data_IF_492925429364
#
_entry.id   IF_492925429364
#
_cell.length_a   1.000
_cell.length_b   1.000
_cell.length_c   1.000
_cell.angle_alpha   90.00
_cell.angle_beta   90.00
_cell.angle_gamma   90.00
#
_symmetry.space_group_name_H-M   'P 1'
#
loop_
_entity.id
_entity.type
_entity.pdbx_description
1 polymer ?
#
# COMPACT_ATOMS: atom_id res chain seq x y z
N UNK A 1 -13.13 1.12 3.39
CA UNK A 1 -13.02 0.89 4.84
C UNK A 1 -15.16 0.32 4.93
N UNK A 2 -15.17 -1.16 5.26
CA UNK A 2 -16.08 -1.76 6.01
C UNK A 2 -17.43 -0.76 7.09
N UNK A 3 -18.39 -0.91 6.80
CA UNK A 3 -19.33 0.27 7.79
C UNK A 3 -20.70 -0.89 8.25
N UNK A 4 -21.09 -0.74 9.41
CA UNK A 4 -22.38 -1.53 9.83
C UNK A 4 -23.65 -1.28 8.87
N UNK A 5 -23.89 -2.16 8.62
CA UNK A 5 -25.20 -2.11 7.56
C UNK A 5 -25.99 -1.75 8.44
N UNK A 6 -27.32 -0.64 7.93
CA UNK A 6 -28.09 -0.19 9.08
C UNK A 6 -28.70 0.85 8.40
N UNK A 7 -30.06 1.23 8.42
CA UNK A 7 -30.76 2.16 7.84
C UNK A 7 -31.11 3.13 9.09
N UNK A 8 -30.78 4.43 8.85
CA UNK A 8 -30.97 5.40 10.59
C UNK A 8 -32.04 6.92 9.46
N UNK A 9 -32.97 6.79 9.92
CA UNK A 9 -33.57 8.48 9.45
C UNK A 9 -32.97 8.97 10.43
N UNK A 10 -32.66 10.49 9.59
CA UNK A 10 -31.99 11.91 10.27
C UNK A 10 -32.75 12.91 9.93
N UNK A 11 -33.62 12.95 11.33
CA UNK A 11 -34.77 14.27 10.89
C UNK A 11 -34.48 15.63 10.31
N UNK A 12 -33.36 15.76 10.89
CA UNK A 12 -32.46 17.61 10.44
C UNK A 12 -32.21 17.69 9.09
N UNK A 13 -31.79 16.45 8.12
CA UNK A 13 -32.15 16.36 6.64
C UNK A 13 -32.90 16.03 6.03
N UNK A 14 -34.15 15.24 6.72
CA UNK A 14 -35.08 14.87 6.11
C UNK A 14 -34.76 13.37 5.07
N UNK A 15 -33.96 12.24 5.71
CA UNK A 15 -33.31 11.88 4.63
C UNK A 15 -33.26 10.30 5.33
N UNK A 16 -32.95 9.55 4.76
CA UNK A 16 -32.65 8.16 4.81
C UNK A 16 -31.32 7.83 4.96
N UNK A 17 -30.36 7.62 5.92
CA UNK A 17 -28.75 7.46 6.05
C UNK A 17 -29.00 5.90 5.55
N UNK A 18 -27.75 4.91 5.32
CA UNK A 18 -27.17 3.72 4.96
C UNK A 18 -27.45 3.22 4.02
N UNK A 19 -27.82 4.06 3.12
CA UNK A 19 -27.92 3.75 1.43
C UNK A 19 -26.54 3.97 0.77
N UNK A 20 -26.50 3.51 -0.36
CA UNK A 20 -25.16 3.48 -1.35
C UNK A 20 -25.34 4.92 -1.86
N UNK A 21 -24.34 5.22 -2.05
CA UNK A 21 -23.83 6.97 -2.92
C UNK A 21 -23.94 6.27 -4.44
N UNK A 22 -25.00 5.90 -4.94
CA UNK A 22 -24.83 5.81 -6.68
C UNK A 22 -25.80 6.93 -7.42
N UNK A 23 -25.49 7.32 -8.09
CA UNK A 23 -25.86 8.03 -9.17
C UNK A 23 -27.25 7.07 -9.97
N UNK A 24 -28.21 6.53 -9.29
CA UNK A 24 -29.28 5.93 -9.61
C UNK A 24 -29.85 6.96 -10.99
N UNK A 25 -29.62 6.63 -12.17
CA UNK A 25 -30.25 7.44 -13.21
C UNK A 25 -31.72 7.34 -13.11
N UNK A 26 -32.04 8.35 -12.25
CA UNK A 26 -33.37 8.83 -12.44
C UNK A 26 -34.45 7.93 -12.81
N UNK A 27 -34.58 8.09 -14.07
CA UNK A 27 -35.09 7.16 -15.25
C UNK A 27 -35.36 5.83 -14.61
N UNK A 28 -34.36 4.39 -13.69
CA UNK A 28 -34.12 3.36 -13.63
C UNK A 28 -34.66 3.42 -12.19
N UNK A 29 -35.75 2.68 -11.87
CA UNK A 29 -36.72 2.58 -10.82
C UNK A 29 -36.09 1.00 -9.80
N UNK A 30 -34.55 1.41 -9.83
CA UNK A 30 -33.83 0.94 -8.69
C UNK A 30 -33.70 0.91 -7.51
N UNK A 31 -33.97 -0.25 -6.87
CA UNK A 31 -34.14 0.36 -5.15
C UNK A 31 -32.76 0.68 -5.20
N UNK A 32 -31.83 1.52 -4.25
CA UNK A 32 -31.28 1.65 -3.91
C UNK A 32 -30.51 0.36 -2.50
N UNK A 33 -28.90 0.33 -2.92
CA UNK A 33 -28.47 -0.98 -2.20
C UNK A 33 -28.19 -0.44 -0.41
N UNK A 34 -27.86 -1.30 0.45
CA UNK A 34 -27.69 -0.76 1.73
C UNK A 34 -25.98 -0.67 1.79
N UNK A 35 -25.60 0.65 2.26
CA UNK A 35 -24.22 0.70 2.19
C UNK A 35 -23.48 -0.39 2.67
N UNK A 36 -22.57 -1.09 2.71
CA UNK A 36 -21.34 -2.07 3.46
C UNK A 36 -20.21 -1.52 3.20
N UNK A 37 -20.05 -0.74 2.33
CA UNK A 37 -18.66 0.59 2.73
C UNK A 37 -18.11 1.79 2.62
N UNK A 38 -17.50 2.29 2.66
CA UNK A 38 -17.31 3.93 3.09
C UNK A 38 -16.06 3.63 2.18
N UNK A 39 -16.06 4.45 0.82
CA UNK A 39 -15.15 4.79 0.51
C UNK A 39 -14.45 6.73 0.52
N UNK A 40 -13.27 6.67 0.63
CA UNK A 40 -12.53 7.79 1.76
C UNK A 40 -11.64 8.39 0.62
N UNK A 41 -12.09 9.73 0.41
CA UNK A 41 -10.93 10.33 -0.05
C UNK A 41 -10.16 11.29 0.65
N UNK A 42 -8.99 11.72 0.63
CA UNK A 42 -8.09 12.21 1.49
C UNK A 42 -7.00 13.12 0.86
N UNK A 43 -6.46 14.45 1.00
CA UNK A 43 -5.52 15.12 0.69
C UNK A 43 -4.37 15.33 1.65
N UNK A 44 -3.27 14.46 1.36
CA UNK A 44 -2.17 14.37 1.75
C UNK A 44 -0.79 15.52 1.71
N UNK A 45 -0.15 16.36 2.42
CA UNK A 45 0.94 17.34 1.56
C UNK A 45 2.30 16.58 1.90
N UNK A 46 3.01 16.75 0.19
CA UNK A 46 3.99 15.97 0.24
C UNK A 46 5.03 16.96 0.75
N UNK A 47 5.41 18.01 0.79
CA UNK A 47 6.40 18.63 1.27
C UNK A 47 5.67 19.58 2.84
N UNK A 48 4.46 19.94 3.19
CA UNK A 48 4.29 20.33 4.83
C UNK A 48 3.57 19.02 5.12
N UNK A 49 3.64 18.91 6.42
CA UNK A 49 2.84 18.34 7.00
C UNK A 49 1.38 18.29 7.35
N UNK A 50 0.26 18.23 6.55
CA UNK A 50 -0.86 18.48 7.07
C UNK A 50 -2.02 17.08 5.81
N UNK A 51 -3.13 16.97 6.25
CA UNK A 51 -4.01 15.93 5.55
C UNK A 51 -5.14 16.75 6.02
N UNK A 52 -6.00 16.37 4.68
CA UNK A 52 -7.25 17.43 4.88
C UNK A 52 -8.24 15.81 4.14
N UNK A 53 -9.27 15.06 5.09
CA UNK A 53 -10.62 14.59 4.29
C UNK A 53 -11.13 15.32 3.25
N UNK A 54 -11.37 14.80 1.80
CA UNK A 54 -11.86 15.72 1.19
C UNK A 54 -13.39 15.19 0.88
N UNK A 55 -13.99 14.42 1.28
CA UNK A 55 -14.85 13.74 1.08
C UNK A 55 -15.09 12.13 1.19
N UNK A 56 -16.33 11.17 1.04
CA UNK A 56 -16.51 10.02 1.75
C UNK A 56 -17.79 9.45 0.28
N UNK A 57 -18.01 7.94 0.01
CA UNK A 57 -19.11 7.92 -0.81
C UNK A 57 -19.34 6.64 -0.67
N UNK A 58 -20.71 6.10 0.20
CA UNK A 58 -20.82 4.65 0.35
C UNK A 58 -21.42 3.94 -0.53
N UNK A 59 -20.64 2.74 -0.76
CA UNK A 59 -20.97 1.46 -1.73
C UNK A 59 -21.74 0.25 -1.20
N UNK A 60 -22.45 -0.25 -1.88
CA UNK A 60 -22.68 -1.78 -1.54
C UNK A 60 -21.66 -2.89 -1.77
N UNK A 61 -20.87 -2.24 -2.59
CA UNK A 61 -19.98 -3.43 -2.99
C UNK A 61 -18.34 -2.87 -3.41
N UNK A 62 -17.59 -2.49 -2.59
CA UNK A 62 -15.91 -1.82 -2.22
C UNK A 62 -16.25 -0.82 -3.47
N UNK A 63 -14.99 -0.41 -3.54
CA UNK A 63 -14.31 -0.17 -4.93
C UNK A 63 -14.13 -0.60 -6.17
N UNK A 64 -14.86 -2.21 -6.59
CA UNK A 64 -14.35 -3.27 -7.16
C UNK A 64 -15.01 -3.24 -8.74
N UNK A 65 -16.19 -2.21 -9.09
CA UNK A 65 -17.18 -2.26 -10.07
C UNK A 65 -17.54 -0.75 -10.68
N UNK A 66 -17.13 0.47 -9.90
CA UNK A 66 -17.77 1.41 -10.49
C UNK A 66 -17.20 2.43 -11.45
N UNK A 67 -17.83 2.59 -12.54
CA UNK A 67 -17.67 3.78 -13.23
C UNK A 67 -17.34 4.89 -12.78
N UNK A 68 -17.53 4.95 -11.45
CA UNK A 68 -17.68 6.43 -10.24
C UNK A 68 -16.39 6.74 -9.80
N UNK A 69 -15.49 5.39 -9.42
CA UNK A 69 -14.82 5.56 -8.97
C UNK A 69 -13.40 6.59 -9.70
N UNK A 70 -13.48 6.72 -10.94
CA UNK A 70 -12.65 7.74 -11.86
C UNK A 70 -12.91 9.17 -11.60
N UNK A 71 -14.55 9.07 -11.81
CA UNK A 71 -15.25 10.12 -11.69
C UNK A 71 -15.04 11.02 -10.24
N UNK A 72 -14.94 10.14 -9.15
CA UNK A 72 -14.77 10.59 -8.21
C UNK A 72 -13.22 11.23 -7.77
N UNK A 73 -12.20 10.50 -8.38
CA UNK A 73 -10.78 10.74 -8.16
C UNK A 73 -10.83 12.27 -8.72
N UNK A 74 -11.26 12.22 -9.99
CA UNK A 74 -11.24 13.52 -11.38
C UNK A 74 -11.49 14.33 -10.30
N UNK A 75 -13.28 14.24 -9.37
CA UNK A 75 -13.48 15.82 -8.56
C UNK A 75 -13.02 15.56 -7.43
N UNK A 76 -12.41 15.03 -6.63
CA UNK A 76 -11.30 15.41 -5.99
C UNK A 76 -9.83 16.21 -6.54
N UNK A 77 -9.26 16.05 -7.48
CA UNK A 77 -8.24 16.65 -8.16
C UNK A 77 -8.73 17.97 -8.51
N UNK A 78 -10.02 18.02 -8.21
CA UNK A 78 -10.25 19.39 -9.43
C UNK A 78 -10.50 20.12 -8.55
N UNK A 79 -11.36 19.99 -7.17
CA UNK A 79 -11.49 20.84 -5.87
C UNK A 79 -10.20 20.89 -4.92
N UNK A 80 -8.74 20.04 -5.41
CA UNK A 80 -7.69 20.53 -5.28
C UNK A 80 -6.97 21.71 -6.09
N UNK A 81 -7.06 21.15 -7.11
CA UNK A 81 -6.73 22.33 -8.36
C UNK A 81 -6.98 23.75 -8.41
N UNK A 82 -8.68 23.62 -7.99
CA UNK A 82 -9.32 25.18 -7.52
C UNK A 82 -8.88 25.58 -6.11
N UNK A 83 -8.59 24.85 -5.20
CA UNK A 83 -7.69 25.35 -4.06
C UNK A 83 -6.01 25.98 -4.86
N UNK A 84 -5.46 26.25 -5.65
CA UNK A 84 -4.78 26.05 -5.98
C UNK A 84 -3.14 25.14 -5.64
N UNK A 85 -3.69 23.78 -5.26
CA UNK A 85 -3.21 22.65 -4.82
C UNK A 85 -2.61 22.09 -6.15
N UNK A 86 -1.56 21.99 -6.70
CA UNK A 86 -1.11 20.45 -7.55
C UNK A 86 -0.66 19.38 -6.93
N UNK A 87 -1.88 18.47 -7.62
CA UNK A 87 -1.48 16.76 -7.38
C UNK A 87 -0.60 16.17 -8.30
N UNK A 88 0.31 15.78 -7.47
CA UNK A 88 1.34 14.72 -7.95
C UNK A 88 1.70 13.48 -8.15
N UNK A 89 0.58 12.46 -7.58
CA UNK A 89 0.21 11.01 -7.21
C UNK A 89 -1.01 10.96 -6.58
N UNK A 90 -1.45 9.99 -7.02
CA UNK A 90 -2.43 9.10 -6.13
C UNK A 90 -2.25 7.64 -5.23
N UNK A 91 -2.66 7.58 -4.57
CA UNK A 91 -2.35 6.40 -3.44
C UNK A 91 -3.59 5.78 -3.05
N UNK A 92 -3.57 4.47 -4.06
CA UNK A 92 -5.06 3.47 -3.94
C UNK A 92 -4.43 1.77 -3.22
N UNK A 93 -5.33 1.34 -2.64
CA UNK A 93 -5.03 -0.17 -2.75
C UNK A 93 -4.55 -1.22 -3.77
N UNK A 94 -4.82 -2.08 -3.36
CA UNK A 94 -4.21 -3.08 -4.85
C UNK A 94 -5.20 -3.91 -4.56
N UNK A 95 -6.24 -3.30 -4.92
CA UNK A 95 -7.32 -4.24 -5.46
C UNK A 95 -7.59 -4.78 -6.88
N UNK A 96 -8.31 -6.09 -7.32
CA UNK A 96 -7.94 -6.67 -8.70
C UNK A 96 -8.49 -4.96 -9.97
N UNK A 97 -8.86 -4.41 -9.23
CA UNK A 97 -9.54 -3.15 -10.44
C UNK A 97 -8.13 -2.29 -10.89
N UNK A 98 -7.17 -2.66 -10.31
CA UNK A 98 -6.04 -1.35 -10.24
C UNK A 98 -4.70 -1.74 -10.92
N UNK A 99 -4.78 -3.15 -11.63
CA UNK A 99 -3.25 -3.56 -12.26
C UNK A 99 -3.80 -4.10 -13.44
N UNK A 100 -2.42 -3.16 -14.29
CA UNK A 100 -2.54 -3.94 -15.73
C UNK A 100 -1.19 -3.66 -16.19
N UNK A 101 -0.66 -5.12 -16.34
CA UNK A 101 0.44 -4.97 -17.76
C UNK A 101 1.77 -5.11 -17.19
N UNK A 102 2.88 -5.94 -17.81
CA UNK A 102 3.16 -7.07 -18.13
C UNK A 102 5.02 -7.32 -18.71
N UNK A 103 4.95 -8.81 -18.26
CA UNK A 103 6.91 -9.35 -17.37
C UNK A 103 8.18 -9.58 -18.80
N UNK A 104 8.86 -9.29 -18.71
CA UNK A 104 9.89 -10.49 -19.29
C UNK A 104 11.23 -11.15 -18.10
N UNK A 105 11.33 -12.06 -18.11
CA UNK A 105 12.33 -12.99 -16.95
C UNK A 105 13.62 -13.13 -17.45
N UNK A 106 14.95 -13.10 -16.54
CA UNK A 106 15.50 -14.62 -15.90
C UNK A 106 15.51 -14.62 -14.36
N UNK A 107 15.99 -15.87 -13.61
CA UNK A 107 15.78 -16.39 -12.29
C UNK A 107 15.97 -16.68 -11.25
N UNK A 108 15.27 -16.21 -10.11
CA UNK A 108 15.95 -16.48 -8.70
C UNK A 108 14.79 -17.48 -7.57
N UNK A 109 14.84 -18.11 -7.11
CA UNK A 109 13.91 -18.83 -6.09
C UNK A 109 14.13 -19.05 -4.82
N UNK A 110 13.17 -18.41 -3.98
CA UNK A 110 13.21 -18.65 -2.74
C UNK A 110 12.36 -19.61 -1.74
N UNK A 111 12.38 -20.38 -0.94
CA UNK A 111 11.34 -21.42 -0.33
C UNK A 111 10.13 -20.72 0.47
N UNK A 112 9.10 -21.42 -0.17
CA UNK A 112 7.30 -20.92 0.51
C UNK A 112 7.76 -21.24 1.93
N UNK A 113 7.75 -22.37 2.39
CA UNK A 113 7.86 -23.52 3.61
C UNK A 113 8.68 -22.97 4.49
N UNK A 114 9.65 -22.35 4.21
CA UNK A 114 10.27 -21.67 5.05
C UNK A 114 9.87 -19.97 5.89
N UNK A 115 9.12 -19.36 4.87
CA UNK A 115 8.29 -18.26 5.04
C UNK A 115 7.38 -18.21 6.00
N UNK A 116 6.41 -19.22 5.62
CA UNK A 116 5.41 -19.81 6.58
C UNK A 116 5.40 -20.11 7.92
N UNK A 117 6.54 -20.76 7.91
CA UNK A 117 6.68 -21.15 9.42
C UNK A 117 7.17 -20.42 10.07
N UNK A 118 7.71 -19.26 9.42
CA UNK A 118 8.12 -17.95 10.10
C UNK A 118 6.88 -17.09 10.41
N UNK A 119 5.99 -16.89 9.56
CA UNK A 119 4.61 -16.16 9.64
C UNK A 119 3.75 -16.90 10.70
N UNK A 120 3.49 -17.87 11.48
CA UNK A 120 2.71 -18.54 12.08
C UNK A 120 3.45 -17.62 13.73
N UNK A 121 4.67 -17.34 13.82
CA UNK A 121 5.23 -16.49 15.37
C UNK A 121 5.11 -15.32 14.84
N UNK A 122 5.04 -14.44 14.29
CA UNK A 122 4.34 -13.19 14.73
C UNK A 122 4.58 -12.08 13.43
N UNK A 123 2.90 -11.40 12.79
CA UNK A 123 2.39 -11.43 11.75
C UNK A 123 3.08 -9.95 11.61
N UNK A 124 3.82 -8.86 11.99
CA UNK A 124 4.57 -7.83 11.28
C UNK A 124 6.20 -7.86 11.50
N UNK A 125 6.63 -8.73 11.72
CA UNK A 125 8.11 -9.39 11.48
C UNK A 125 9.04 -9.99 10.21
N UNK A 126 7.90 -10.34 9.90
CA UNK A 126 8.45 -11.44 8.59
C UNK A 126 9.31 -11.06 7.71
N UNK A 127 9.99 -10.12 7.59
CA UNK A 127 10.63 -9.36 6.34
C UNK A 127 11.80 -8.43 7.08
N UNK A 128 12.14 -8.65 7.93
CA UNK A 128 12.72 -7.99 9.21
C UNK A 128 14.39 -8.11 9.14
N UNK A 129 15.69 -7.15 9.70
CA UNK A 129 16.67 -7.43 9.18
C UNK A 129 16.85 -8.83 10.88
N UNK A 130 16.22 -8.78 11.67
CA UNK A 130 16.47 -9.51 12.88
C UNK A 130 16.28 -10.91 12.74
N UNK A 131 15.24 -11.41 11.81
CA UNK A 131 14.89 -12.75 11.21
C UNK A 131 15.74 -12.57 9.98
N UNK A 132 16.02 -11.95 8.89
CA UNK A 132 17.16 -12.13 8.17
C UNK A 132 18.87 -12.63 8.75
N UNK A 133 19.14 -12.05 10.19
CA UNK A 133 20.13 -12.24 10.83
C UNK A 133 20.28 -13.84 11.62
N UNK A 134 18.66 -14.16 12.23
CA UNK A 134 18.91 -15.47 12.47
C UNK A 134 18.56 -16.32 11.26
N UNK A 135 18.02 -16.15 10.82
CA UNK A 135 18.40 -17.23 9.21
C UNK A 135 19.34 -17.73 8.84
N UNK A 136 20.50 -16.32 8.83
CA UNK A 136 21.90 -16.62 8.17
C UNK A 136 22.40 -17.02 9.53
N UNK A 137 22.41 -17.08 10.75
CA UNK A 137 22.90 -18.20 11.99
C UNK A 137 22.78 -19.02 12.06
N UNK A 138 21.40 -19.47 11.76
CA UNK A 138 21.11 -20.96 11.42
C UNK A 138 21.58 -21.63 10.13
N UNK A 139 21.81 -21.07 8.99
CA UNK A 139 22.70 -21.62 7.84
C UNK A 139 23.43 -21.77 8.43
N UNK A 140 24.44 -21.09 9.29
CA UNK A 140 25.82 -21.66 9.88
C UNK A 140 25.98 -22.58 10.38
N UNK A 141 25.16 -22.91 11.17
CA UNK A 141 25.09 -24.51 11.40
C UNK A 141 25.30 -24.42 12.83
N UNK A 142 25.32 -23.56 13.53
CA UNK A 142 25.26 -23.64 15.12
C UNK A 142 24.49 -23.85 16.15
N UNK A 143 22.85 -24.05 15.66
CA UNK A 143 21.72 -24.28 16.36
C UNK A 143 20.75 -25.20 15.96
N UNK A 144 20.56 -25.95 15.10
CA UNK A 144 20.04 -27.26 14.73
C UNK A 144 20.50 -27.80 13.51
N UNK A 145 20.17 -29.41 13.33
CA UNK A 145 20.21 -30.10 12.47
C UNK A 145 18.70 -30.03 11.95
N UNK A 146 18.73 -29.79 10.56
CA UNK A 146 17.40 -29.32 9.83
C UNK A 146 17.36 -28.09 9.27
N UNK A 147 17.96 -27.10 9.44
CA UNK A 147 18.10 -26.20 8.35
C UNK A 147 18.97 -25.91 7.78
N UNK A 148 19.03 -26.31 6.23
CA UNK A 148 20.48 -26.71 5.31
C UNK A 148 20.40 -25.22 4.40
N UNK A 149 21.56 -25.08 4.01
CA UNK A 149 22.43 -24.48 3.18
C UNK A 149 20.89 -23.12 2.43
N UNK A 150 19.84 -24.07 2.13
CA UNK A 150 18.91 -23.29 1.62
C UNK A 150 18.28 -21.65 2.24
N UNK A 151 18.68 -22.16 4.04
CA UNK A 151 18.15 -20.75 4.28
C UNK A 151 18.89 -19.64 4.64
N UNK A 152 19.90 -19.80 4.06
CA UNK A 152 20.88 -18.75 3.57
C UNK A 152 20.47 -17.49 2.32
N UNK A 153 20.07 -18.44 1.39
CA UNK A 153 19.05 -17.63 0.62
C UNK A 153 17.61 -16.90 0.97
N UNK A 154 17.04 -17.59 1.90
CA UNK A 154 16.31 -17.03 2.42
C UNK A 154 16.72 -16.07 3.57
N UNK A 155 17.76 -15.66 4.16
CA UNK A 155 18.43 -14.87 5.00
C UNK A 155 18.38 -13.89 3.98
N UNK A 156 19.35 -13.80 2.86
CA UNK A 156 19.50 -12.82 2.07
C UNK A 156 18.12 -12.16 1.27
N UNK A 157 17.40 -13.06 0.79
CA UNK A 157 16.02 -12.31 -0.02
C UNK A 157 15.15 -11.57 1.17
N UNK A 158 15.40 -11.85 2.32
CA UNK A 158 14.39 -11.11 4.00
C UNK A 158 15.05 -10.13 4.28
N UNK A 159 16.32 -9.91 3.85
CA UNK A 159 17.16 -8.78 3.92
C UNK A 159 17.13 -7.81 2.40
N UNK A 160 17.17 -8.61 1.90
CA UNK A 160 16.99 -7.62 0.64
C UNK A 160 15.44 -7.02 0.87
N UNK A 161 14.67 -7.48 1.38
CA UNK A 161 12.97 -6.59 1.14
C UNK A 161 12.98 -6.23 2.30
N UNK A 162 13.55 -6.34 3.68
CA UNK A 162 13.59 -5.65 4.41
C UNK A 162 14.52 -4.11 3.66
N UNK A 163 15.66 -4.27 3.08
CA UNK A 163 16.11 -2.84 2.73
C UNK A 163 15.20 -2.08 2.27
N UNK A 164 14.93 -3.24 0.98
CA UNK A 164 13.78 -2.31 0.07
C UNK A 164 12.71 -1.32 0.68
N UNK A 165 11.91 -2.02 1.50
CA UNK A 165 10.89 -1.53 2.74
C UNK A 165 11.22 -0.43 3.39
N UNK A 166 12.30 -0.46 3.89
CA UNK A 166 12.80 0.74 4.32
C UNK A 166 12.91 2.28 3.35
N UNK A 167 13.83 1.91 2.30
CA UNK A 167 13.94 2.69 1.29
C UNK A 167 12.41 3.04 0.73
N UNK A 168 11.30 2.62 1.50
CA UNK A 168 10.05 3.43 0.69
C UNK A 168 9.21 3.64 2.12
N UNK A 169 9.63 3.78 3.25
CA UNK A 169 9.09 3.93 4.47
C UNK A 169 9.04 4.97 5.27
N UNK A 170 10.52 5.94 4.47
CA UNK A 170 11.26 7.00 5.45
C UNK A 170 10.62 7.69 6.09
N UNK A 171 10.40 8.05 7.27
CA UNK A 171 9.70 9.11 7.94
C UNK A 171 10.72 10.05 8.97
N UNK A 172 11.89 10.30 8.52
CA UNK A 172 13.17 11.26 9.38
C UNK A 172 13.67 11.58 7.89
N UNK A 173 14.22 12.93 7.72
CA UNK A 173 14.89 13.58 6.22
C UNK A 173 16.39 12.67 6.67
N UNK A 174 17.45 12.55 7.95
CA UNK A 174 18.80 12.00 7.78
C UNK A 174 18.21 10.95 8.53
N UNK A 175 19.25 9.64 8.22
CA UNK A 175 19.81 8.40 8.97
C UNK A 175 21.11 7.98 8.36
N UNK A 176 21.32 7.46 9.56
CA UNK A 176 22.98 6.75 9.69
C UNK A 176 22.47 5.54 8.97
N UNK A 177 21.36 4.75 9.25
CA UNK A 177 21.31 3.71 8.10
C UNK A 177 21.34 3.69 6.67
N UNK A 178 22.04 3.57 5.75
CA UNK A 178 21.36 3.37 4.48
C UNK A 178 19.67 3.40 4.07
N UNK A 179 19.56 4.28 3.12
CA UNK A 179 18.12 4.46 2.55
C UNK A 179 17.31 4.23 3.62
N UNK A 180 17.06 4.54 4.71
CA UNK A 180 16.25 4.49 6.09
C UNK A 180 15.79 5.83 5.88
N UNK A 181 16.63 7.12 5.61
CA UNK A 181 16.01 8.45 5.28
C UNK A 181 15.58 8.87 4.25
N UNK A 182 15.34 10.33 4.14
CA UNK A 182 14.17 10.56 2.71
C UNK A 182 15.03 10.54 1.86
N UNK A 183 14.67 10.33 0.26
CA UNK A 183 15.07 10.59 -0.76
C UNK A 183 15.82 11.69 -1.11
N UNK A 184 16.68 11.67 -1.48
CA UNK A 184 17.66 13.01 -1.70
C UNK A 184 18.58 12.51 -2.97
N UNK A 185 19.12 13.83 -4.18
CA UNK A 185 19.89 13.61 -5.18
C UNK A 185 20.96 12.80 -4.62
N UNK A 186 21.44 12.65 -3.17
CA UNK A 186 22.93 11.96 -2.85
C UNK A 186 23.03 11.07 -2.32
N UNK A 187 21.13 10.27 -2.35
CA UNK A 187 21.26 8.98 -1.62
C UNK A 187 20.67 8.18 -1.74
N UNK A 188 21.18 7.87 -3.20
CA UNK A 188 21.43 6.39 -3.68
C UNK A 188 19.82 5.79 -3.92
N UNK A 189 18.97 6.51 -3.77
CA UNK A 189 17.67 5.74 -3.80
C UNK A 189 17.19 5.41 -5.43
N UNK A 190 17.66 5.81 -5.87
CA UNK A 190 17.10 5.92 -7.97
C UNK A 190 17.61 4.77 -8.62
N UNK A 191 19.19 4.57 -7.88
CA UNK A 191 19.53 3.14 -8.31
C UNK A 191 19.61 2.20 -7.57
N UNK A 192 18.91 2.50 -6.42
CA UNK A 192 18.01 1.28 -5.66
C UNK A 192 17.14 0.88 -6.00
N UNK A 193 16.53 1.97 -6.35
CA UNK A 193 15.19 1.06 -6.77
C UNK A 193 15.25 0.69 -8.31
N UNK A 194 16.32 0.91 -8.93
CA UNK A 194 16.38 0.49 -10.36
C UNK A 194 16.30 -0.99 -9.78
N UNK A 195 17.80 -0.95 -9.64
CA UNK A 195 18.62 -2.39 -8.98
C UNK A 195 17.39 -3.12 -8.34
N UNK A 196 16.04 -2.76 -7.92
CA UNK A 196 15.01 -3.74 -7.33
C UNK A 196 14.42 -4.05 -8.32
N UNK A 197 14.04 -3.20 -9.32
CA UNK A 197 12.97 -3.64 -10.15
C UNK A 197 13.52 -4.32 -11.29
N UNK A 198 14.92 -4.64 -11.55
CA UNK A 198 15.56 -5.51 -12.00
C UNK A 198 15.25 -6.89 -11.20
N UNK A 199 15.68 -7.06 -9.73
CA UNK A 199 15.95 -8.05 -8.91
C UNK A 199 14.78 -8.74 -8.79
N UNK A 200 13.49 -7.51 -8.78
CA UNK A 200 12.14 -8.02 -8.36
C UNK A 200 11.85 -9.16 -9.92
N UNK A 201 12.21 -8.35 -11.04
CA UNK A 201 12.34 -9.00 -12.34
C UNK A 201 12.44 -10.32 -12.65
N UNK A 202 12.86 -10.68 -11.75
CA UNK A 202 13.74 -12.30 -11.79
C UNK A 202 12.82 -13.09 -11.01
N UNK A 203 11.61 -12.52 -10.48
CA UNK A 203 11.02 -13.58 -9.21
C UNK A 203 10.13 -14.63 -9.99
N UNK A 204 10.24 -16.37 -9.37
CA UNK A 204 9.47 -17.37 -10.14
C UNK A 204 9.06 -17.19 -9.04
N UNK A 205 7.50 -17.42 -9.14
CA UNK A 205 6.49 -17.89 -7.73
C UNK A 205 6.40 -19.67 -8.27
N UNK A 206 6.33 -20.46 -7.93
CA UNK A 206 6.04 -21.95 -8.07
C UNK A 206 4.80 -22.12 -7.21
N UNK A 207 3.63 -23.09 -7.38
CA UNK A 207 2.78 -23.65 -6.42
C UNK A 207 3.49 -24.57 -5.59
N UNK A 208 2.77 -25.60 -4.89
CA UNK A 208 3.47 -26.96 -4.25
C UNK A 208 3.14 -28.18 -5.33
N UNK A 209 2.78 -27.85 -5.91
CA UNK A 209 2.76 -28.87 -7.24
C UNK A 209 3.63 -28.36 -8.93
N UNK A 210 4.94 -27.42 -7.97
CA UNK A 210 5.54 -27.36 -8.91
C UNK A 210 4.79 -26.08 -10.31
N UNK A 211 4.27 -25.58 -10.46
CA UNK A 211 3.50 -25.18 -11.45
C UNK A 211 3.69 -24.06 -11.47
N UNK A 212 4.23 -22.90 -12.37
CA UNK A 212 4.23 -21.47 -12.42
C UNK A 212 2.95 -20.65 -11.74
N UNK A 213 2.97 -19.83 -10.93
CA UNK A 213 2.10 -19.32 -10.64
C UNK A 213 2.50 -17.26 -10.37
N UNK A 214 1.50 -16.31 -10.83
CA UNK A 214 2.14 -15.14 -10.96
C UNK A 214 1.38 -14.35 -10.27
N UNK A 215 2.13 -13.97 -9.20
CA UNK A 215 1.07 -13.10 -7.69
C UNK A 215 0.95 -11.65 -8.58
N UNK A 216 0.07 -11.00 -8.06
CA UNK A 216 -0.79 -9.76 -8.04
C UNK A 216 0.67 -8.85 -7.48
N UNK A 217 1.12 -8.97 -6.17
CA UNK A 217 2.07 -8.38 -5.90
C UNK A 217 3.27 -8.12 -6.07
N UNK A 218 3.75 -9.17 -6.99
CA UNK A 218 5.19 -8.76 -8.15
C UNK A 218 5.02 -7.55 -8.54
N UNK A 219 3.77 -7.57 -9.63
CA UNK A 219 3.13 -6.29 -10.20
C UNK A 219 3.07 -4.95 -9.89
N UNK A 220 2.73 -5.06 -8.30
CA UNK A 220 2.42 -4.11 -7.42
C UNK A 220 4.01 -3.56 -6.74
N UNK A 221 4.80 -4.35 -6.67
CA UNK A 221 6.21 -4.21 -6.14
C UNK A 221 6.96 -3.03 -7.72
N UNK A 222 6.81 -3.53 -8.48
CA UNK A 222 7.73 -3.28 -9.77
C UNK A 222 6.84 -1.81 -10.52
N UNK A 223 5.41 -1.30 -10.39
CA UNK A 223 4.54 -0.17 -10.26
C UNK A 223 4.88 0.64 -9.28
N UNK A 224 5.32 0.39 -7.92
CA UNK A 224 5.49 0.71 -7.04
C UNK A 224 6.51 1.01 -7.06
N UNK A 225 7.70 0.90 -7.48
CA UNK A 225 9.55 1.62 -8.01
C UNK A 225 9.51 2.30 -8.85
N UNK A 226 8.56 1.81 -10.08
CA UNK A 226 8.47 2.79 -10.97
C UNK A 226 7.92 4.07 -10.85
N UNK A 227 6.56 4.27 -9.83
CA UNK A 227 5.85 5.31 -9.54
C UNK A 227 6.97 6.22 -8.88
N UNK A 228 7.60 5.74 -7.78
CA UNK A 228 8.47 6.69 -7.13
C UNK A 228 9.58 7.32 -7.75
N UNK A 229 10.20 6.31 -8.69
CA UNK A 229 11.51 6.98 -9.79
C UNK A 229 10.76 8.41 -9.90
N UNK A 230 8.89 7.91 -10.83
CA UNK A 230 8.38 9.35 -12.08
C UNK A 230 8.13 10.18 -10.75
N UNK A 231 7.41 10.02 -9.34
CA UNK A 231 7.04 11.18 -8.58
C UNK A 231 9.00 11.95 -8.60
N UNK A 232 9.83 11.35 -8.35
CA UNK A 232 11.30 12.03 -8.15
C UNK A 232 11.21 12.82 -8.90
N UNK A 233 11.02 12.26 -9.98
CA UNK A 233 11.71 13.19 -11.80
C UNK A 233 10.75 14.41 -11.60
N UNK A 234 9.27 14.31 -11.07
CA UNK A 234 8.53 15.42 -11.30
C UNK A 234 8.39 16.24 -10.51
N UNK A 235 9.10 15.78 -9.46
CA UNK A 235 9.45 16.85 -8.08
C UNK A 235 10.65 17.57 -8.25
N UNK A 236 11.86 17.52 -9.51
CA UNK A 236 12.86 18.24 -9.42
C UNK A 236 12.58 19.27 -9.89
N UNK A 237 11.90 19.59 -10.30
CA UNK A 237 11.50 21.36 -10.66
C UNK A 237 11.22 22.18 -9.44
N UNK A 238 10.90 21.48 -8.08
CA UNK A 238 10.41 21.69 -7.11
C UNK A 238 11.11 22.37 -5.86
N UNK A 239 12.49 22.27 -6.00
CA UNK A 239 13.76 22.43 -5.30
C UNK A 239 13.48 21.86 -3.85
N UNK A 240 13.18 20.83 -4.30
CA UNK A 240 12.66 19.45 -3.03
C UNK A 240 14.16 19.14 -2.29
N UNK A 241 14.51 19.93 -1.09
CA UNK A 241 16.02 19.32 -0.72
C UNK A 241 15.74 17.65 0.17
N UNK A 242 14.79 16.87 0.08
CA UNK A 242 14.23 15.61 0.41
C UNK A 242 13.01 15.66 0.35
N UNK A 243 13.13 14.00 0.14
CA UNK A 243 11.04 13.72 -0.21
C UNK A 243 11.22 12.90 1.15
N UNK A 244 9.96 12.84 2.10
CA UNK A 244 9.84 11.75 2.96
C UNK A 244 8.60 10.70 2.19
N UNK A 245 8.95 9.58 2.54
CA UNK A 245 8.80 8.36 1.61
C UNK A 245 7.16 7.74 2.42
N UNK A 246 7.10 7.55 3.32
CA UNK A 246 5.82 7.74 4.30
C UNK A 246 4.60 8.06 3.89
N UNK A 247 4.71 9.11 2.83
CA UNK A 247 4.02 10.03 2.65
C UNK A 247 3.14 9.67 1.57
N UNK A 248 3.75 8.68 0.92
CA UNK A 248 3.24 8.04 -0.73
C UNK A 248 2.63 6.18 0.27
N UNK A 249 1.82 6.39 0.72
CA UNK A 249 1.36 5.23 1.46
C UNK A 249 -0.01 5.63 2.42
N UNK A 250 -1.22 4.14 2.80
CA UNK A 250 -2.28 4.78 3.44
C UNK A 250 -2.42 4.80 4.67
N UNK A 251 -1.01 4.55 5.24
CA UNK A 251 -1.15 4.31 6.87
C UNK A 251 -2.28 6.12 7.02
N UNK A 252 -1.92 6.97 6.46
CA UNK A 252 -2.28 8.41 6.81
C UNK A 252 -3.95 8.01 6.93
N UNK A 253 -4.23 7.37 5.84
CA UNK A 253 -5.95 7.58 5.87
C UNK A 253 -6.58 6.33 6.67
N UNK A 254 -5.52 5.32 6.97
CA UNK A 254 -6.27 4.56 7.74
C UNK A 254 -6.20 4.63 9.58
N UNK A 255 -4.98 5.65 9.84
CA UNK A 255 -4.61 5.95 11.16
C UNK A 255 -6.01 7.04 11.75
N UNK A 256 -6.41 7.32 10.71
CA UNK A 256 -7.54 9.08 10.83
C UNK A 256 -8.75 8.19 10.88
N UNK A 257 -9.19 7.45 10.08
CA UNK A 257 -10.55 6.35 10.38
C UNK A 257 -10.25 5.24 11.63
N UNK A 258 -9.23 4.59 12.01
CA UNK A 258 -9.09 4.13 13.47
C UNK A 258 -9.19 5.08 14.29
N UNK A 259 -9.03 6.48 14.32
CA UNK A 259 -9.68 7.38 15.43
C UNK A 259 -10.96 7.63 15.35
N UNK A 260 -11.38 7.62 14.04
CA UNK A 260 -12.75 7.83 14.03
C UNK A 260 -13.70 6.69 14.92
N UNK A 261 -13.60 5.82 14.27
CA UNK A 261 -14.10 4.87 14.98
C UNK A 261 -13.99 4.77 16.42
N UNK A 262 -12.92 4.80 17.08
CA UNK A 262 -12.51 4.83 18.89
C UNK A 262 -13.30 5.94 19.31
N UNK A 263 -13.47 6.94 18.28
CA UNK A 263 -14.66 8.12 19.26
C UNK A 263 -15.92 7.25 18.65
N UNK A 264 -16.74 7.29 18.47
CA UNK A 264 -17.92 5.89 18.13
C UNK A 264 -18.14 5.22 19.13
N UNK A 265 -16.99 5.10 20.14
CA UNK A 265 -17.56 3.41 20.45
C UNK A 265 -18.26 3.92 22.02
N UNK A 266 -19.38 3.47 22.89
CA UNK A 266 -19.52 3.26 23.61
C UNK A 266 -19.53 1.62 23.32
N UNK A 267 -19.53 1.14 25.09
CA UNK A 267 -18.67 -0.30 25.00
C UNK A 267 -19.04 -1.49 24.62
N UNK A 268 -17.90 -2.27 24.39
CA UNK A 268 -17.87 -3.36 23.97
C UNK A 268 -17.36 -3.20 22.31
N UNK A 269 -16.68 -4.06 21.74
CA UNK A 269 -16.26 -5.09 20.35
C UNK A 269 -14.97 -5.48 20.43
N UNK A 270 -14.37 -6.18 21.15
CA UNK A 270 -13.62 -7.41 20.74
C UNK A 270 -14.73 -8.51 19.62
#
# INVERSE_FOLDING_TARGET
MAVKEGLTYCPRRDCVEGLETTNVNPEQDVKPLRASHALVFMARGIKKNWKQVLGYFFTSKGASKNVDTVKWVTQSIDILKGCNLKVITTVCDQGPANLVGNETQRKMTASWDQIEKLYEHDNEQVLSHSVASALSLLSSGLMTPGFGAESYFTAEFVGTMNFLFDSLNSKVPYSNKPHHGAARTDSGHLELWQSMVSWIETWEFRDARGKKISPASKKGWIMTLRAMEGIWKSLEGYQMKYLLLNRFNQDCLENTLSFRRRRGGGPGHS
#
